data_IF_674995064972
#
_entry.id   IF_674995064972
#
_cell.length_a   1.000
_cell.length_b   1.000
_cell.length_c   1.000
_cell.angle_alpha   90.00
_cell.angle_beta   90.00
_cell.angle_gamma   90.00
#
_symmetry.space_group_name_H-M   'P 1'
#
loop_
_entity.id
_entity.type
_entity.pdbx_description
1 polymer ?
#
# COMPACT_ATOMS: atom_id res chain seq x y z
N UNK A 1 5.68 37.69 -85.82
CA UNK A 1 4.28 37.61 -85.80
C UNK A 1 3.94 37.95 -84.57
N UNK A 2 3.17 38.81 -84.35
CA UNK A 2 2.53 39.31 -82.64
C UNK A 2 1.31 38.17 -82.26
N UNK A 3 1.32 37.89 -80.72
CA UNK A 3 -0.30 37.94 -79.48
C UNK A 3 -0.01 37.17 -78.65
N UNK A 4 1.05 37.72 -77.83
CA UNK A 4 -0.14 38.33 -76.69
C UNK A 4 -0.80 37.61 -75.74
N UNK A 5 -0.25 37.87 -74.30
CA UNK A 5 -1.10 37.73 -73.21
C UNK A 5 -2.52 37.09 -73.09
N UNK A 6 -2.88 36.08 -71.61
CA UNK A 6 -2.88 36.26 -70.92
C UNK A 6 -2.83 35.33 -69.50
N UNK A 7 -2.59 35.39 -68.65
CA UNK A 7 -3.02 34.54 -67.15
C UNK A 7 -4.18 35.79 -66.79
N UNK A 8 -5.39 34.55 -66.45
CA UNK A 8 -6.04 34.71 -65.51
C UNK A 8 -5.86 33.05 -64.16
N UNK A 9 -4.99 33.00 -62.97
CA UNK A 9 -6.25 32.56 -62.01
C UNK A 9 -7.42 31.97 -62.09
N UNK A 10 -7.85 31.08 -61.37
CA UNK A 10 -9.11 30.68 -60.43
C UNK A 10 -8.19 29.06 -59.48
N UNK A 11 -7.69 29.48 -58.68
CA UNK A 11 -7.66 28.35 -57.18
C UNK A 11 -8.85 28.54 -57.38
N UNK A 12 -9.49 27.75 -56.58
CA UNK A 12 -10.95 27.12 -56.22
C UNK A 12 -11.50 25.80 -56.15
N UNK A 13 -10.64 24.88 -55.12
CA UNK A 13 -11.15 24.11 -54.74
C UNK A 13 -11.13 24.26 -53.24
N UNK A 14 -12.31 24.61 -52.60
CA UNK A 14 -12.57 24.38 -51.51
C UNK A 14 -13.08 23.13 -51.14
N UNK A 15 -12.57 22.32 -51.07
CA UNK A 15 -13.16 21.01 -49.77
C UNK A 15 -13.25 21.87 -48.76
N UNK A 16 -15.04 21.70 -48.67
CA UNK A 16 -15.94 22.01 -47.91
C UNK A 16 -15.70 20.24 -47.17
N UNK A 17 -14.31 20.28 -46.62
CA UNK A 17 -14.64 19.30 -45.00
C UNK A 17 -15.80 19.50 -44.31
N UNK A 18 -16.95 19.11 -44.48
CA UNK A 18 -18.27 19.64 -43.66
C UNK A 18 -17.55 18.52 -42.52
N UNK A 19 -16.91 19.49 -41.25
CA UNK A 19 -17.12 18.76 -39.77
C UNK A 19 -18.65 17.98 -39.45
N UNK A 20 -18.50 16.73 -40.21
CA UNK A 20 -19.45 16.33 -39.33
C UNK A 20 -18.88 15.40 -38.52
N UNK A 21 -19.40 15.77 -37.28
CA UNK A 21 -19.47 15.13 -36.07
C UNK A 21 -19.99 13.54 -36.58
N UNK A 22 -19.30 12.85 -36.90
CA UNK A 22 -19.46 11.16 -36.69
C UNK A 22 -19.78 10.31 -35.47
N UNK A 23 -20.98 10.72 -35.36
CA UNK A 23 -21.61 10.10 -33.78
C UNK A 23 -21.39 8.59 -34.53
N UNK A 24 -20.68 8.17 -33.92
CA UNK A 24 -20.69 6.13 -34.11
C UNK A 24 -22.24 5.70 -34.12
N UNK A 25 -22.51 5.23 -35.28
CA UNK A 25 -23.88 4.61 -35.10
C UNK A 25 -24.13 3.48 -34.36
N UNK A 26 -22.91 3.22 -33.37
CA UNK A 26 -22.84 1.91 -32.47
C UNK A 26 -22.78 2.65 -31.27
N UNK A 27 -22.47 3.70 -30.79
CA UNK A 27 -22.67 4.55 -29.70
C UNK A 27 -23.54 4.95 -28.92
N UNK A 28 -24.41 3.77 -27.84
CA UNK A 28 -25.65 3.56 -27.63
C UNK A 28 -25.76 4.65 -25.89
N UNK A 29 -24.39 4.82 -25.94
CA UNK A 29 -24.18 5.32 -24.38
C UNK A 29 -24.44 6.75 -24.87
N UNK A 30 -24.68 7.42 -26.26
CA UNK A 30 -24.58 8.97 -26.32
C UNK A 30 -26.09 9.44 -26.14
N UNK A 31 -27.01 8.73 -25.98
CA UNK A 31 -28.33 9.14 -26.29
C UNK A 31 -29.30 8.94 -24.75
N UNK A 32 -28.29 8.86 -23.92
CA UNK A 32 -28.60 8.92 -22.56
C UNK A 32 -28.10 10.10 -22.08
N UNK A 33 -28.95 10.67 -20.92
CA UNK A 33 -28.51 12.37 -20.53
C UNK A 33 -27.62 11.57 -18.93
N UNK A 34 -26.74 12.91 -18.99
CA UNK A 34 -26.01 13.56 -17.53
C UNK A 34 -25.52 12.06 -17.10
N UNK A 35 -25.66 11.64 -16.08
CA UNK A 35 -24.72 10.50 -15.07
C UNK A 35 -25.46 9.20 -15.99
N UNK A 36 -26.42 8.91 -16.31
CA UNK A 36 -26.49 7.75 -16.76
C UNK A 36 -25.63 7.32 -18.32
N UNK A 37 -24.97 8.45 -18.97
CA UNK A 37 -24.39 8.15 -19.93
C UNK A 37 -22.91 8.19 -19.94
N UNK A 38 -22.50 8.90 -18.40
CA UNK A 38 -21.12 8.50 -18.24
C UNK A 38 -20.64 7.19 -17.47
N UNK A 39 -22.16 6.35 -16.41
CA UNK A 39 -21.43 5.50 -16.35
C UNK A 39 -21.93 4.23 -17.65
N UNK A 40 -22.81 4.81 -18.54
CA UNK A 40 -23.06 3.55 -19.61
C UNK A 40 -21.05 3.53 -20.06
N UNK A 41 -20.63 5.05 -20.53
CA UNK A 41 -19.15 4.52 -20.94
C UNK A 41 -18.20 4.64 -19.73
N UNK A 42 -18.24 4.51 -18.70
CA UNK A 42 -17.94 3.78 -17.54
C UNK A 42 -17.90 2.24 -18.17
N UNK A 43 -18.99 1.39 -18.01
CA UNK A 43 -19.24 0.08 -18.09
C UNK A 43 -18.32 -0.16 -19.58
N UNK A 44 -18.40 0.40 -20.42
CA UNK A 44 -17.64 -0.24 -21.70
C UNK A 44 -16.30 0.24 -21.84
N UNK A 45 -15.68 0.63 -20.66
CA UNK A 45 -14.21 1.53 -20.61
C UNK A 45 -13.64 2.35 -21.84
N UNK A 46 -15.43 3.51 -22.31
CA UNK A 46 -14.97 4.43 -23.02
C UNK A 46 -14.49 5.56 -22.16
N UNK A 47 -13.42 5.33 -21.12
CA UNK A 47 -13.62 6.64 -20.58
C UNK A 47 -13.04 8.29 -20.55
N UNK A 48 -12.43 8.58 -21.72
CA UNK A 48 -12.28 9.91 -22.73
C UNK A 48 -13.36 10.14 -23.33
N UNK A 49 -14.91 9.46 -23.02
CA UNK A 49 -16.14 9.69 -23.35
C UNK A 49 -16.92 10.40 -22.03
N UNK A 50 -16.40 10.38 -20.72
CA UNK A 50 -16.84 10.74 -19.64
C UNK A 50 -16.83 11.87 -19.23
N UNK A 51 -17.67 13.12 -19.08
CA UNK A 51 -17.59 14.18 -18.33
C UNK A 51 -17.12 14.49 -17.18
N UNK A 52 -17.64 13.56 -16.47
CA UNK A 52 -17.17 13.70 -15.22
C UNK A 52 -16.25 13.31 -14.42
N UNK A 53 -15.36 13.99 -13.82
CA UNK A 53 -13.86 13.52 -13.63
C UNK A 53 -14.11 12.53 -12.35
N UNK A 54 -15.11 12.16 -11.84
CA UNK A 54 -14.98 11.78 -10.24
C UNK A 54 -15.77 10.25 -10.64
N UNK A 55 -16.01 10.18 -12.20
CA UNK A 55 -16.08 8.69 -12.30
C UNK A 55 -14.76 8.60 -13.66
N UNK A 56 -14.77 9.66 -14.38
CA UNK A 56 -13.35 9.45 -15.55
C UNK A 56 -12.30 8.70 -14.71
N UNK A 57 -11.90 9.55 -13.73
CA UNK A 57 -10.20 8.97 -13.23
C UNK A 57 -10.24 7.63 -12.39
N UNK A 58 -11.54 7.09 -12.05
CA UNK A 58 -11.15 5.61 -11.49
C UNK A 58 -11.61 4.55 -12.46
N UNK A 59 -12.36 5.53 -13.77
CA UNK A 59 -12.20 4.27 -14.99
C UNK A 59 -10.98 4.74 -15.86
N UNK A 60 -10.05 5.61 -15.77
CA UNK A 60 -8.92 5.66 -16.16
C UNK A 60 -7.88 4.46 -15.58
N UNK A 61 -8.03 4.97 -14.19
CA UNK A 61 -7.38 3.60 -13.85
C UNK A 61 -7.20 2.42 -13.53
N UNK A 62 -9.07 1.97 -14.14
CA UNK A 62 -9.50 0.56 -14.20
C UNK A 62 -8.49 -0.03 -15.71
N UNK A 63 -8.89 0.45 -16.40
CA UNK A 63 -7.93 0.90 -17.60
C UNK A 63 -6.95 0.99 -18.00
N UNK A 64 -5.48 1.43 -16.83
CA UNK A 64 -4.85 1.53 -16.56
C UNK A 64 -4.15 -0.38 -16.10
N UNK A 65 -5.26 -0.67 -15.09
CA UNK A 65 -4.77 -2.01 -14.70
C UNK A 65 -5.07 -3.16 -15.33
N UNK A 66 -6.51 -3.28 -16.02
CA UNK A 66 -6.36 -4.04 -17.45
C UNK A 66 -5.86 -4.08 -18.56
N UNK A 67 -4.96 -2.91 -18.57
CA UNK A 67 -3.72 -2.51 -20.20
C UNK A 67 -2.35 -2.89 -19.22
N UNK A 68 -2.67 -3.16 -18.11
CA UNK A 68 -0.93 -3.66 -17.19
C UNK A 68 -0.55 -2.53 -17.78
N UNK A 69 -0.34 -1.26 -18.03
CA UNK A 69 0.50 -0.05 -19.11
C UNK A 69 0.25 1.54 -17.84
N UNK A 70 1.11 1.41 -16.99
CA UNK A 70 1.45 2.68 -16.33
C UNK A 70 0.96 4.10 -17.25
N UNK A 71 1.48 4.20 -18.13
CA UNK A 71 1.04 5.57 -18.94
C UNK A 71 -0.12 5.40 -19.21
N UNK A 72 -1.40 4.94 -19.05
CA UNK A 72 -2.57 5.20 -19.06
C UNK A 72 -3.09 6.04 -18.04
N UNK A 73 -2.51 6.24 -16.76
CA UNK A 73 -2.27 7.18 -15.95
C UNK A 73 -1.91 8.29 -16.33
N UNK A 74 -1.49 8.92 -17.33
CA UNK A 74 -0.88 10.02 -17.56
C UNK A 74 -1.90 10.85 -18.01
N UNK A 75 -3.00 10.14 -18.20
CA UNK A 75 -4.39 10.94 -18.89
C UNK A 75 -5.68 11.10 -17.00
N UNK A 76 -4.76 11.24 -16.00
CA UNK A 76 -5.06 11.69 -15.22
C UNK A 76 -4.41 12.78 -14.56
N UNK A 77 -5.10 14.22 -14.19
CA UNK A 77 -4.48 15.66 -14.10
C UNK A 77 -4.79 15.65 -12.51
N UNK A 78 -5.25 15.13 -11.89
CA UNK A 78 -5.80 15.19 -10.11
C UNK A 78 -4.83 14.15 -9.42
N UNK A 79 -4.38 15.10 -8.85
CA UNK A 79 -2.70 14.49 -8.62
C UNK A 79 -3.25 12.89 -7.62
N UNK A 80 -4.09 13.10 -6.30
CA UNK A 80 -4.42 12.45 -5.69
C UNK A 80 -5.22 11.04 -6.79
N UNK A 81 -6.10 10.91 -7.50
CA UNK A 81 -6.47 10.11 -8.20
C UNK A 81 -5.44 9.62 -9.48
N UNK A 82 -4.03 10.44 -9.62
CA UNK A 82 -2.97 9.78 -10.39
C UNK A 82 -2.61 8.94 -9.48
N UNK A 83 -1.51 9.37 -8.22
CA UNK A 83 -0.92 8.43 -7.39
C UNK A 83 -2.23 7.39 -7.04
N UNK A 84 -3.46 7.55 -6.75
CA UNK A 84 -4.11 6.19 -6.60
C UNK A 84 -4.15 5.40 -7.86
N UNK A 85 -3.77 5.64 -8.92
CA UNK A 85 -4.11 5.09 -10.45
C UNK A 85 -2.28 3.81 -10.74
N UNK A 86 -1.38 4.84 -10.02
CA UNK A 86 0.25 4.15 -9.98
C UNK A 86 0.12 3.59 -8.92
N UNK A 87 -0.36 3.44 -7.99
CA UNK A 87 -0.29 2.48 -6.95
C UNK A 87 -1.31 0.96 -7.16
N UNK A 88 -2.29 1.32 -7.82
CA UNK A 88 -3.47 -0.18 -8.33
C UNK A 88 -2.54 -0.58 -9.43
N UNK A 89 -2.12 0.02 -10.28
CA UNK A 89 -0.81 -0.34 -11.47
C UNK A 89 0.12 -1.17 -10.72
N UNK A 90 0.48 -0.52 -10.01
CA UNK A 90 1.78 -1.33 -8.97
C UNK A 90 1.76 -2.32 -8.55
N UNK A 91 0.47 -2.74 -7.76
CA UNK A 91 -0.34 -4.32 -7.38
C UNK A 91 -0.26 -5.13 -8.10
N UNK A 92 -0.85 -4.38 -9.16
CA UNK A 92 -1.19 -5.64 -10.28
C UNK A 92 -0.52 -5.95 -10.66
N UNK A 93 0.81 -5.34 -11.35
CA UNK A 93 2.16 -5.93 -11.80
C UNK A 93 3.33 -6.43 -10.73
N UNK A 94 2.86 -6.85 -9.60
CA UNK A 94 3.43 -6.67 -8.46
C UNK A 94 4.69 -6.34 -8.68
N UNK A 95 4.85 -4.51 -8.57
CA UNK A 95 6.19 -3.94 -8.79
C UNK A 95 6.14 -2.63 -8.31
N UNK A 96 7.02 -3.09 -7.17
CA UNK A 96 7.28 -1.89 -6.23
C UNK A 96 8.15 -0.80 -6.37
N UNK A 97 8.64 -0.77 -7.40
CA UNK A 97 9.24 0.45 -8.29
C UNK A 97 8.39 1.41 -8.77
N UNK A 98 6.97 1.48 -9.02
CA UNK A 98 6.29 2.19 -9.43
C UNK A 98 6.22 3.20 -8.39
N UNK A 99 6.09 3.19 -7.30
CA UNK A 99 5.99 3.84 -5.87
C UNK A 99 6.72 4.81 -5.40
N UNK A 100 8.04 4.59 -6.28
CA UNK A 100 9.03 5.36 -6.04
C UNK A 100 8.95 6.72 -6.93
N UNK A 101 7.44 6.95 -8.11
CA UNK A 101 7.60 7.72 -9.01
C UNK A 101 5.61 8.38 -8.18
N UNK A 102 5.51 7.93 -7.14
CA UNK A 102 4.29 8.66 -6.26
C UNK A 102 4.49 9.91 -5.93
N UNK A 103 4.40 11.11 -6.26
CA UNK A 103 4.59 12.49 -5.81
C UNK A 103 4.18 12.32 -4.61
N UNK A 104 2.89 12.23 -4.22
CA UNK A 104 1.74 12.69 -2.99
C UNK A 104 2.83 11.52 -1.99
N UNK A 105 3.31 11.64 -0.98
CA UNK A 105 3.79 10.87 0.24
C UNK A 105 3.12 9.98 0.95
N UNK A 106 1.61 10.33 1.16
CA UNK A 106 1.26 9.52 1.96
C UNK A 106 0.44 8.24 0.69
N UNK A 107 0.42 8.75 -0.44
CA UNK A 107 -0.19 7.48 -1.34
C UNK A 107 0.97 6.77 -1.53
N UNK A 108 2.50 7.10 -1.30
CA UNK A 108 3.86 6.72 -1.82
C UNK A 108 4.19 5.72 -0.25
N UNK A 109 4.22 6.32 0.82
CA UNK A 109 3.93 5.70 1.92
C UNK A 109 3.40 4.28 1.83
N UNK A 110 1.61 4.82 1.32
CA UNK A 110 0.31 3.39 1.36
C UNK A 110 1.35 2.30 0.46
N UNK A 111 2.16 2.78 -0.50
CA UNK A 111 2.16 1.82 -1.79
C UNK A 111 3.48 0.67 -1.11
N UNK A 112 4.12 1.37 -0.67
CA UNK A 112 5.79 1.15 0.41
C UNK A 112 4.56 -0.30 1.41
N UNK A 113 4.13 0.57 2.07
CA UNK A 113 3.35 -0.36 3.25
C UNK A 113 3.06 -1.74 2.77
N UNK A 114 2.17 -1.65 1.40
CA UNK A 114 1.51 -2.57 0.89
C UNK A 114 2.58 -3.59 0.62
N UNK A 115 3.73 -3.49 -0.12
CA UNK A 115 4.65 -4.33 -0.41
C UNK A 115 5.17 -4.85 0.18
N UNK A 116 5.83 -4.33 2.26
CA UNK A 116 6.24 -4.62 2.77
C UNK A 116 5.55 -5.46 3.18
N UNK A 117 4.04 -5.38 3.94
CA UNK A 117 3.65 -6.13 4.57
C UNK A 117 2.93 -7.56 3.76
N UNK A 118 2.39 -7.47 2.08
CA UNK A 118 1.89 -8.20 1.43
C UNK A 118 3.28 -9.57 1.11
N UNK A 119 4.24 -8.90 0.64
CA UNK A 119 5.59 -9.89 0.57
C UNK A 119 6.80 -10.01 1.34
N UNK A 120 6.22 -9.79 2.62
CA UNK A 120 6.80 -9.89 3.84
C UNK A 120 8.23 -9.36 3.33
N UNK A 121 8.47 -7.87 3.11
CA UNK A 121 9.59 -7.55 2.60
C UNK A 121 10.02 -5.99 3.52
N UNK A 122 10.67 -6.13 4.57
CA UNK A 122 11.21 -5.22 5.66
C UNK A 122 12.13 -4.04 4.97
N UNK A 123 12.52 -4.27 3.87
CA UNK A 123 13.13 -3.06 3.28
C UNK A 123 12.24 -2.30 2.41
N UNK A 124 10.66 -2.54 2.55
CA UNK A 124 9.97 -2.00 1.88
C UNK A 124 9.65 -1.23 2.81
N UNK A 125 9.30 -1.54 4.13
CA UNK A 125 8.62 -1.07 5.14
C UNK A 125 9.77 0.04 5.52
N UNK A 126 11.03 -0.17 4.99
CA UNK A 126 12.14 1.06 5.35
C UNK A 126 11.92 2.10 4.59
N UNK A 127 11.04 2.48 3.27
CA UNK A 127 11.41 3.39 2.59
C UNK A 127 10.31 4.18 2.84
N UNK A 128 9.57 3.81 3.76
CA UNK A 128 7.82 4.68 4.40
C UNK A 128 8.44 6.13 4.77
N UNK A 129 8.14 7.04 4.88
CA UNK A 129 8.57 8.27 5.16
C UNK A 129 7.72 8.87 6.21
N UNK A 130 6.57 8.08 6.65
CA UNK A 130 5.72 8.45 7.83
C UNK A 130 6.36 7.59 8.69
N UNK A 131 6.85 8.07 10.37
CA UNK A 131 7.37 7.01 11.24
C UNK A 131 6.25 6.26 11.93
N UNK A 132 5.24 6.37 12.11
CA UNK A 132 4.00 5.50 12.89
C UNK A 132 4.09 4.47 11.75
N UNK A 133 3.37 5.27 10.50
CA UNK A 133 3.44 4.14 9.31
C UNK A 133 4.52 2.74 8.83
N UNK A 134 5.60 3.31 9.09
CA UNK A 134 7.25 2.82 8.76
C UNK A 134 7.05 1.54 9.63
N UNK A 135 6.90 1.84 11.09
CA UNK A 135 6.96 1.31 12.44
C UNK A 135 5.80 0.38 12.60
N UNK A 136 4.52 0.56 12.04
CA UNK A 136 3.39 -0.69 11.79
C UNK A 136 4.09 -1.70 10.80
N UNK A 137 4.27 -1.19 9.60
CA UNK A 137 4.73 -2.26 8.44
C UNK A 137 5.71 -2.91 9.32
N UNK A 138 6.64 -2.74 9.69
CA UNK A 138 7.90 -3.60 10.20
C UNK A 138 7.18 -4.36 11.18
N UNK A 139 6.40 -3.86 12.54
CA UNK A 139 5.82 -4.79 12.94
C UNK A 139 5.10 -6.29 12.91
N UNK A 140 4.11 -5.67 11.79
CA UNK A 140 3.20 -6.68 11.07
C UNK A 140 4.43 -7.35 10.20
N UNK A 141 5.35 -7.11 9.34
CA UNK A 141 6.61 -8.49 9.08
C UNK A 141 7.07 -9.35 9.90
N UNK A 142 7.06 -8.43 11.53
CA UNK A 142 7.80 -9.16 12.02
C UNK A 142 7.19 -10.05 12.98
N UNK A 143 5.91 -10.01 13.04
CA UNK A 143 5.29 -10.89 13.34
C UNK A 143 4.71 -12.01 12.77
N UNK A 144 4.30 -11.69 11.23
CA UNK A 144 3.92 -12.39 10.48
C UNK A 144 5.22 -13.38 10.01
N UNK A 145 6.72 -13.48 9.98
CA UNK A 145 7.79 -13.89 9.82
C UNK A 145 8.22 -14.32 11.16
N UNK A 146 7.86 -14.16 12.29
CA UNK A 146 8.16 -14.69 13.51
C UNK A 146 10.16 -14.02 13.75
N UNK A 147 10.32 -13.35 13.09
CA UNK A 147 11.27 -12.66 13.13
C UNK A 147 11.78 -11.44 14.37
N UNK A 148 12.37 -11.99 15.48
CA UNK A 148 12.78 -10.86 16.60
C UNK A 148 13.99 -10.01 15.81
N UNK A 149 14.71 -10.28 15.15
CA UNK A 149 15.91 -9.12 14.60
C UNK A 149 15.23 -8.03 13.70
N UNK A 150 13.75 -8.06 13.64
CA UNK A 150 13.09 -7.30 12.60
C UNK A 150 12.42 -6.06 13.85
N UNK A 151 12.18 -6.42 14.85
CA UNK A 151 11.59 -6.05 16.18
C UNK A 151 12.97 -4.59 16.45
N UNK A 152 14.48 -4.90 16.12
CA UNK A 152 15.08 -4.03 15.91
C UNK A 152 14.96 -2.91 15.31
N UNK A 153 14.86 -2.47 14.30
CA UNK A 153 14.62 -1.77 13.92
C UNK A 153 13.64 -1.01 14.19
N UNK A 154 12.82 -1.03 15.51
CA UNK A 154 11.52 -0.17 16.05
C UNK A 154 12.48 0.64 17.00
N UNK A 155 11.94 1.74 17.04
CA UNK A 155 12.71 3.03 18.26
C UNK A 155 12.55 2.47 19.57
N UNK A 156 13.65 2.85 20.37
CA UNK A 156 13.58 2.65 21.42
C UNK A 156 12.29 4.32 22.24
N UNK A 157 10.83 4.15 22.08
CA UNK A 157 10.27 5.07 22.86
C UNK A 157 9.76 4.78 23.96
N UNK A 158 9.48 5.95 24.88
CA UNK A 158 8.54 5.62 26.21
C UNK A 158 7.67 4.61 26.58
N UNK A 159 6.98 4.29 25.02
CA UNK A 159 5.91 3.05 24.82
C UNK A 159 6.50 1.60 24.20
N UNK A 160 7.98 1.95 24.27
CA UNK A 160 8.84 0.75 24.00
C UNK A 160 8.31 -0.35 22.52
N UNK A 161 8.15 0.17 22.14
CA UNK A 161 7.09 -0.42 20.64
C UNK A 161 8.48 -1.72 20.58
N UNK A 162 9.82 -1.61 20.66
CA UNK A 162 10.82 -2.84 20.48
C UNK A 162 10.46 -3.81 21.34
N UNK A 163 10.60 -3.59 22.72
CA UNK A 163 9.87 -4.26 23.62
C UNK A 163 9.00 -5.25 23.63
N UNK A 164 7.69 -4.34 23.18
CA UNK A 164 6.42 -5.12 22.80
C UNK A 164 6.26 -5.98 22.04
N UNK A 165 7.07 -5.36 20.56
CA UNK A 165 7.60 -6.66 19.52
C UNK A 165 7.96 -8.01 19.69
N UNK A 166 9.17 -7.37 20.78
CA UNK A 166 10.03 -8.79 20.94
C UNK A 166 9.21 -10.39 22.18
N UNK A 167 8.34 -9.60 22.88
CA UNK A 167 8.00 -9.66 23.90
C UNK A 167 6.70 -10.82 23.15
N UNK A 168 6.20 -10.01 21.92
CA UNK A 168 4.89 -10.78 21.39
C UNK A 168 5.45 -11.83 20.48
N UNK A 169 6.59 -12.10 19.66
CA UNK A 169 7.44 -13.39 19.41
C UNK A 169 7.62 -13.90 20.35
N UNK A 170 8.43 -13.57 21.02
CA UNK A 170 8.90 -14.53 22.47
C UNK A 170 7.73 -15.26 22.56
N UNK A 171 6.37 -14.94 22.88
CA UNK A 171 5.26 -15.32 23.67
C UNK A 171 4.70 -16.47 22.13
N UNK A 172 4.85 -15.92 21.36
CA UNK A 172 4.35 -16.82 19.93
C UNK A 172 4.90 -18.01 19.53
N UNK A 173 6.40 -17.74 19.63
CA UNK A 173 7.05 -19.08 19.44
C UNK A 173 7.94 -19.95 20.90
N UNK A 174 7.59 -19.42 22.38
CA UNK A 174 7.81 -19.99 22.90
C UNK A 174 9.27 -19.88 23.58
N UNK A 175 10.17 -18.52 22.32
CA UNK A 175 10.92 -18.66 22.18
C UNK A 175 11.67 -17.51 23.80
N UNK A 176 12.40 -18.00 25.18
CA UNK A 176 12.93 -17.17 25.98
C UNK A 176 14.04 -16.91 24.81
N UNK A 177 14.51 -16.93 24.74
CA UNK A 177 15.91 -16.02 24.45
C UNK A 177 15.72 -14.64 23.43
N UNK A 178 14.27 -14.60 23.05
CA UNK A 178 13.96 -13.39 22.32
C UNK A 178 13.52 -12.46 23.58
N UNK A 179 13.45 -13.00 24.35
CA UNK A 179 12.61 -12.01 25.87
C UNK A 179 14.21 -11.67 26.54
N UNK A 180 15.36 -12.25 26.12
CA UNK A 180 16.87 -11.82 26.46
C UNK A 180 17.40 -10.68 25.55
N UNK A 181 16.89 -10.37 24.69
CA UNK A 181 16.42 -9.14 23.41
C UNK A 181 16.42 -7.64 24.23
N UNK A 182 15.56 -8.02 24.92
CA UNK A 182 14.51 -6.44 25.50
C UNK A 182 15.94 -6.17 26.85
N UNK A 183 16.09 -4.72 26.46
CA UNK A 183 17.01 -4.56 27.54
C UNK A 183 16.42 -3.95 29.20
N UNK A 184 15.05 -3.17 28.65
CA UNK A 184 14.38 -2.78 30.20
C UNK A 184 13.90 -4.32 30.77
N UNK A 185 14.98 -3.76 31.84
CA UNK A 185 14.77 -5.34 33.46
C UNK A 185 12.82 -5.93 33.19
N UNK A 186 12.75 -4.83 34.02
CA UNK A 186 11.12 -4.78 34.33
C UNK A 186 10.32 -5.91 32.87
N UNK A 187 10.88 -5.24 31.68
CA UNK A 187 9.76 -5.82 30.42
C UNK A 187 10.64 -7.22 30.04
N UNK A 188 11.74 -7.28 30.58
CA UNK A 188 12.60 -8.87 30.04
C UNK A 188 11.69 -9.78 30.96
N UNK A 189 11.87 -9.24 32.25
CA UNK A 189 11.13 -10.45 33.32
C UNK A 189 9.81 -10.57 32.85
N UNK A 190 9.06 -9.26 32.97
CA UNK A 190 7.72 -9.72 32.40
C UNK A 190 7.42 -10.52 31.12
N UNK A 191 8.28 -10.52 30.15
CA UNK A 191 8.51 -11.53 28.70
C UNK A 191 8.61 -12.67 29.17
N UNK A 192 9.64 -13.59 29.87
CA UNK A 192 9.79 -14.42 30.90
C UNK A 192 8.88 -15.01 31.83
N UNK A 193 8.35 -14.31 32.26
CA UNK A 193 7.19 -14.69 32.85
C UNK A 193 6.13 -15.09 32.36
N UNK A 194 5.79 -14.44 31.24
CA UNK A 194 4.68 -14.60 30.33
C UNK A 194 4.71 -16.12 29.87
N UNK A 195 6.15 -16.38 29.48
CA UNK A 195 6.18 -17.70 28.78
C UNK A 195 6.12 -18.86 29.90
N UNK A 196 6.94 -18.29 30.92
CA UNK A 196 6.71 -19.31 32.24
C UNK A 196 5.18 -20.02 32.36
N UNK A 197 4.33 -19.14 32.85
CA UNK A 197 2.87 -18.91 32.89
C UNK A 197 2.26 -19.80 31.57
N UNK A 198 2.21 -19.86 30.31
CA UNK A 198 1.59 -20.06 29.02
C UNK A 198 2.10 -21.78 28.56
N UNK A 199 3.48 -21.94 29.42
CA UNK A 199 3.98 -23.15 29.41
C UNK A 199 4.04 -24.28 30.65
N UNK A 200 3.59 -23.61 31.53
CA UNK A 200 3.61 -23.74 33.46
C UNK A 200 4.89 -24.07 33.50
N UNK A 201 6.59 -23.45 33.36
CA UNK A 201 7.45 -23.80 32.93
C UNK A 201 8.12 -23.56 34.09
N UNK A 202 8.18 -23.96 35.33
CA UNK A 202 9.29 -23.18 36.87
C UNK A 202 10.36 -22.94 36.61
N UNK A 203 11.00 -23.81 35.44
CA UNK A 203 12.37 -23.91 35.53
C UNK A 203 12.57 -22.27 34.98
N UNK A 204 11.43 -21.49 33.92
CA UNK A 204 11.90 -20.55 33.69
C UNK A 204 11.91 -19.11 34.79
N UNK A 205 10.36 -19.72 35.58
CA UNK A 205 10.21 -18.87 36.83
C UNK A 205 11.79 -18.37 37.44
N UNK A 206 12.66 -20.00 37.48
CA UNK A 206 14.08 -18.88 38.19
C UNK A 206 14.68 -18.29 37.58
N UNK A 207 14.70 -18.21 36.16
CA UNK A 207 15.25 -17.27 35.25
C UNK A 207 15.54 -15.84 35.67
N UNK A 208 13.93 -15.38 36.60
CA UNK A 208 13.51 -14.22 36.41
C UNK A 208 14.14 -13.85 37.67
N UNK A 209 15.02 -12.40 37.54
CA UNK A 209 16.16 -11.81 38.23
C UNK A 209 15.25 -10.94 39.60
N UNK A 210 13.85 -10.59 38.87
CA UNK A 210 13.40 -9.64 40.03
C UNK A 210 12.45 -10.60 40.92
N UNK A 211 12.66 -10.88 41.99
CA UNK A 211 12.65 -11.74 43.13
C UNK A 211 10.75 -11.67 43.55
N UNK A 212 10.38 -10.78 43.40
CA UNK A 212 8.92 -10.19 43.70
C UNK A 212 8.30 -11.12 42.40
N UNK A 213 8.55 -10.39 41.10
CA UNK A 213 8.12 -11.61 40.02
C UNK A 213 8.26 -13.33 39.88
N UNK A 214 9.25 -13.38 40.25
CA UNK A 214 9.95 -14.84 40.09
C UNK A 214 9.32 -15.66 41.33
N UNK A 215 8.70 -15.09 42.71
CA UNK A 215 7.70 -15.60 43.46
C UNK A 215 6.37 -16.33 43.14
N UNK A 216 5.91 -14.63 42.64
CA UNK A 216 4.20 -14.74 41.96
C UNK A 216 4.47 -15.80 40.60
N UNK A 217 5.20 -15.91 40.00
CA UNK A 217 5.24 -16.69 38.72
C UNK A 217 5.50 -18.04 39.69
N UNK A 218 5.95 -18.73 40.45
CA UNK A 218 6.12 -20.21 41.14
C UNK A 218 5.14 -20.36 41.35
N UNK A 219 4.52 -19.18 42.57
CA UNK A 219 3.32 -19.23 43.28
C UNK A 219 2.21 -20.02 42.12
N UNK A 220 1.68 -18.67 40.88
CA UNK A 220 0.42 -19.13 40.19
C UNK A 220 0.90 -20.40 39.52
N UNK A 221 1.75 -21.22 39.02
CA UNK A 221 2.05 -22.33 38.31
C UNK A 221 1.64 -23.26 39.09
N UNK A 222 2.17 -23.41 40.46
CA UNK A 222 1.98 -24.03 41.29
C UNK A 222 0.36 -24.65 41.74
N UNK A 223 -0.32 -23.20 41.89
CA UNK A 223 -1.61 -23.58 42.07
C UNK A 223 -2.31 -23.89 40.89
N UNK A 224 -2.33 -23.97 39.68
CA UNK A 224 -2.79 -24.62 38.82
C UNK A 224 -2.38 -26.29 38.70
N UNK A 225 -1.60 -26.42 39.34
CA UNK A 225 -0.84 -27.73 38.72
C UNK A 225 -1.74 -28.89 40.73
N UNK A 226 -2.64 -27.89 41.36
CA UNK A 226 -3.55 -28.83 41.93
C UNK A 226 -4.52 -28.88 42.21
#
# INVERSE_FOLDING_TARGET
>A
MKRWLTIPVLVGVILLIAACQTVDPNDSCSSLDDTAKDQCYFDNMQCSKIDNEVLRNPCIAELAKIQEDITVCDLIEEESAFAHCQDQVARVLNNPEICKNIEMRYSQDNCYSHFGTSNNDVQKCLLISNEEQRHKCIETVADVTNDPNLCLNLPFTPENKRAACLSSIARETQDKEVCDMIDERVKQNTCKLRIAKDTNNIELCEEITINLMKDDCIADIQQELN
#
